data_IF_317311888629
#
_entry.id   IF_317311888629
#
_cell.length_a   1.000
_cell.length_b   1.000
_cell.length_c   1.000
_cell.angle_alpha   90.00
_cell.angle_beta   90.00
_cell.angle_gamma   90.00
#
_symmetry.space_group_name_H-M   'P 1'
#
loop_
_entity.id
_entity.type
_entity.pdbx_description
1 polymer ?
#
# COMPACT_ATOMS: atom_id res chain seq x y z
N UNK A 1 5.87 38.34 -26.85
CA UNK A 1 4.95 38.38 -25.63
C UNK A 1 5.24 37.02 -24.87
N UNK A 2 6.13 37.06 -24.05
CA UNK A 2 6.57 35.70 -23.17
C UNK A 2 5.46 34.96 -22.37
N UNK A 3 5.28 33.42 -22.90
CA UNK A 3 4.46 33.33 -22.11
C UNK A 3 4.96 32.47 -20.87
N UNK A 4 4.48 32.88 -19.38
CA UNK A 4 5.20 32.90 -17.98
C UNK A 4 4.46 31.69 -18.05
N UNK A 5 4.88 30.02 -18.04
CA UNK A 5 4.70 28.92 -17.10
C UNK A 5 4.84 28.96 -15.75
N UNK A 6 3.98 28.79 -14.83
CA UNK A 6 3.79 27.90 -13.55
C UNK A 6 3.91 27.30 -13.16
N UNK A 7 4.95 26.71 -13.11
CA UNK A 7 5.07 24.77 -12.37
C UNK A 7 4.62 24.82 -10.83
N UNK A 8 3.24 25.32 -10.96
CA UNK A 8 2.48 24.58 -9.70
C UNK A 8 2.42 23.23 -9.53
N UNK A 9 2.61 21.94 -10.64
CA UNK A 9 2.70 20.87 -9.63
C UNK A 9 4.02 20.33 -9.44
N UNK A 10 5.07 20.80 -10.15
CA UNK A 10 6.34 20.94 -9.03
C UNK A 10 6.73 21.23 -7.33
N UNK A 11 6.02 22.31 -7.69
CA UNK A 11 6.01 22.85 -6.02
C UNK A 11 4.91 22.30 -4.88
N UNK A 12 3.82 21.48 -5.57
CA UNK A 12 2.76 20.68 -4.51
C UNK A 12 3.46 19.41 -4.43
N UNK A 13 4.29 19.00 -5.24
CA UNK A 13 4.99 17.70 -5.67
C UNK A 13 6.32 18.10 -4.28
N UNK A 14 7.00 18.98 -4.39
CA UNK A 14 8.16 19.02 -3.80
C UNK A 14 7.89 19.26 -2.11
N UNK A 15 6.44 19.95 -2.04
CA UNK A 15 6.30 20.62 -0.79
C UNK A 15 5.30 19.13 0.07
N UNK A 16 5.05 18.13 -0.67
CA UNK A 16 4.33 16.46 -0.59
C UNK A 16 5.95 16.00 0.07
N UNK A 17 7.18 15.62 -0.94
CA UNK A 17 8.33 15.37 -0.58
C UNK A 17 8.96 15.54 0.74
N UNK A 18 8.99 16.71 1.34
CA UNK A 18 9.65 17.74 2.38
C UNK A 18 8.64 16.91 3.64
N UNK A 19 7.62 16.77 3.51
CA UNK A 19 6.69 16.42 4.71
C UNK A 19 7.00 14.89 4.63
N UNK A 20 6.77 13.79 3.23
CA UNK A 20 7.13 12.49 3.61
C UNK A 20 8.49 12.38 4.04
N UNK A 21 9.70 13.11 4.01
CA UNK A 21 10.91 12.66 4.53
C UNK A 21 10.40 13.23 5.88
N UNK A 22 9.51 14.13 6.69
CA UNK A 22 9.55 14.36 7.61
C UNK A 22 8.80 13.27 8.67
N UNK A 23 7.25 12.83 7.95
CA UNK A 23 7.04 11.62 8.35
C UNK A 23 7.93 10.12 8.46
N UNK A 24 9.06 10.33 7.30
CA UNK A 24 9.95 8.77 7.47
C UNK A 24 10.69 8.83 8.63
N UNK A 25 11.36 10.39 9.17
CA UNK A 25 12.13 10.28 10.51
C UNK A 25 10.83 10.24 11.71
N UNK A 26 10.17 10.27 11.18
CA UNK A 26 9.11 10.53 12.73
C UNK A 26 9.10 8.48 13.32
N UNK A 27 8.45 8.01 11.77
CA UNK A 27 8.75 6.49 11.79
C UNK A 27 9.95 5.80 12.07
N UNK A 28 11.13 5.96 11.54
CA UNK A 28 12.58 6.08 11.89
C UNK A 28 12.79 6.01 13.32
N UNK A 29 12.44 7.02 14.21
CA UNK A 29 12.80 7.62 15.31
C UNK A 29 11.96 7.01 16.39
N UNK A 30 10.79 6.32 15.73
CA UNK A 30 10.32 5.75 16.58
C UNK A 30 10.20 3.98 16.51
N UNK A 31 11.24 3.59 15.37
CA UNK A 31 11.60 2.19 15.60
C UNK A 31 10.87 1.53 14.61
N UNK A 32 9.54 2.14 13.97
CA UNK A 32 8.45 1.38 12.71
C UNK A 32 8.73 1.05 11.75
N UNK A 33 8.64 0.27 11.25
CA UNK A 33 8.51 0.10 10.03
C UNK A 33 7.60 0.24 9.14
N UNK A 34 6.91 0.54 8.44
CA UNK A 34 5.97 1.41 7.47
C UNK A 34 5.78 0.85 5.71
N UNK A 35 4.64 0.43 5.65
CA UNK A 35 4.28 0.62 4.03
C UNK A 35 2.79 0.96 3.54
N UNK A 36 3.04 1.31 2.69
CA UNK A 36 2.05 2.14 1.37
C UNK A 36 1.44 0.54 0.60
N UNK A 37 0.16 0.35 0.87
CA UNK A 37 -0.69 -0.67 0.02
C UNK A 37 -1.42 0.31 -0.62
N UNK A 38 -1.00 -0.13 -2.16
CA UNK A 38 -1.89 0.36 -3.34
C UNK A 38 -2.29 -0.40 -4.00
N UNK A 39 -3.47 -0.38 -4.90
CA UNK A 39 -4.37 -0.93 -5.55
C UNK A 39 -5.92 -0.56 -6.28
N UNK A 40 -5.97 -0.84 -6.89
CA UNK A 40 -7.40 -0.29 -7.36
C UNK A 40 -8.16 -1.17 -6.85
N UNK A 41 -9.96 -0.39 -6.69
CA UNK A 41 -11.20 -1.16 -5.82
C UNK A 41 -11.18 -2.19 -6.15
N UNK A 42 -11.44 -2.78 -4.91
CA UNK A 42 -11.74 -4.39 -5.13
C UNK A 42 -10.51 -5.57 -5.45
N UNK A 43 -9.72 -5.01 -5.90
CA UNK A 43 -8.11 -5.90 -5.76
C UNK A 43 -8.16 -6.71 -4.67
N UNK A 44 -8.70 -6.24 -3.50
CA UNK A 44 -8.28 -7.11 -1.86
C UNK A 44 -7.45 -6.43 -0.86
N UNK A 45 -7.59 -4.61 -1.11
CA UNK A 45 -6.17 -4.16 -0.12
C UNK A 45 -6.37 -5.20 1.52
N UNK A 46 -7.94 -4.35 2.09
CA UNK A 46 -8.56 -4.82 3.25
C UNK A 46 -8.54 -5.99 3.58
N UNK A 47 -8.54 -6.98 2.73
CA UNK A 47 -8.73 -8.60 2.89
C UNK A 47 -6.95 -9.12 2.65
N UNK A 48 -6.18 -8.39 2.19
CA UNK A 48 -4.65 -8.49 2.17
C UNK A 48 -3.83 -8.02 3.48
N UNK A 49 -4.59 -7.04 4.32
CA UNK A 49 -4.35 -6.56 5.50
C UNK A 49 -4.82 -7.36 6.70
N UNK A 50 -5.68 -7.98 6.35
CA UNK A 50 -6.53 -8.91 7.53
C UNK A 50 -5.74 -10.08 7.45
N UNK A 51 -5.27 -11.10 6.43
CA UNK A 51 -4.53 -12.00 6.72
C UNK A 51 -3.39 -11.89 6.52
N UNK A 52 -2.52 -10.63 6.66
CA UNK A 52 -1.29 -10.36 7.10
C UNK A 52 -1.20 -9.95 9.03
N UNK A 53 -2.24 -9.38 9.16
CA UNK A 53 -2.72 -9.30 10.37
C UNK A 53 -2.91 -10.61 11.54
N UNK A 54 -3.64 -11.86 10.79
CA UNK A 54 -3.72 -12.52 11.26
C UNK A 54 -2.54 -13.74 11.26
N UNK A 55 -1.56 -13.66 10.56
CA UNK A 55 -0.53 -14.04 9.88
C UNK A 55 0.87 -13.52 11.10
N UNK A 56 0.60 -12.20 11.44
CA UNK A 56 1.99 -11.44 11.91
C UNK A 56 1.86 -11.22 13.50
N UNK A 57 0.53 -11.33 14.32
CA UNK A 57 0.35 -10.57 15.39
C UNK A 57 0.85 -11.48 16.40
N UNK A 58 0.73 -12.89 16.04
CA UNK A 58 1.64 -12.91 16.97
C UNK A 58 3.26 -12.84 17.26
N UNK A 59 3.68 -11.98 16.50
CA UNK A 59 5.11 -11.95 16.39
C UNK A 59 5.30 -10.08 16.28
N UNK A 60 4.54 -9.63 15.57
CA UNK A 60 4.42 -8.24 15.65
C UNK A 60 3.14 -7.10 16.15
N UNK A 61 3.93 -6.03 16.77
CA UNK A 61 2.85 -5.13 16.94
C UNK A 61 2.06 -4.33 15.67
N UNK A 62 1.30 -4.56 14.89
CA UNK A 62 0.68 -3.86 13.85
C UNK A 62 -0.19 -3.01 14.48
N UNK A 63 0.07 -1.74 13.76
CA UNK A 63 -1.35 -0.46 13.69
C UNK A 63 -1.57 -0.03 12.13
N UNK A 64 -2.31 0.47 11.67
CA UNK A 64 -3.22 0.55 10.13
C UNK A 64 -3.43 2.06 10.01
N UNK A 65 -3.29 2.24 9.07
CA UNK A 65 -3.70 3.91 8.78
C UNK A 65 -5.00 3.83 7.57
N UNK A 66 -5.98 4.14 7.82
CA UNK A 66 -6.62 3.58 6.68
C UNK A 66 -7.52 4.60 6.00
N UNK A 67 -7.57 5.04 4.47
CA UNK A 67 -7.73 6.16 3.41
C UNK A 67 -8.73 5.70 2.71
N UNK A 68 -9.81 6.62 3.12
CA UNK A 68 -11.09 6.05 1.91
C UNK A 68 -11.79 7.45 1.69
N UNK A 69 -12.27 7.30 0.59
CA UNK A 69 -13.12 8.61 0.48
C UNK A 69 -14.46 8.76 1.05
N UNK A 70 -15.07 7.74 1.32
CA UNK A 70 -16.42 7.42 2.38
C UNK A 70 -16.30 7.87 3.89
N UNK A 71 -16.96 8.39 4.37
CA UNK A 71 -16.96 9.00 6.03
C UNK A 71 -17.18 7.19 6.82
N UNK A 72 -17.71 6.36 6.08
CA UNK A 72 -17.82 5.01 7.04
C UNK A 72 -16.77 4.24 6.92
N UNK A 73 -16.40 3.50 8.22
CA UNK A 73 -15.32 2.79 9.25
C UNK A 73 -15.31 1.69 9.02
N UNK A 74 -16.11 1.27 7.73
CA UNK A 74 -16.07 -0.60 7.83
C UNK A 74 -14.80 -1.12 7.67
N UNK A 75 -13.86 -0.68 6.88
CA UNK A 75 -12.64 -1.47 7.27
C UNK A 75 -11.33 -1.23 7.78
N UNK A 76 -11.48 0.03 8.96
CA UNK A 76 -10.93 0.13 10.03
C UNK A 76 -11.48 -0.56 11.07
N UNK A 77 -13.16 -0.87 11.22
CA UNK A 77 -13.77 -1.06 12.53
C UNK A 77 -13.62 -2.70 12.28
N UNK A 78 -13.17 -3.30 10.91
CA UNK A 78 -12.61 -4.73 10.98
C UNK A 78 -11.30 -4.95 11.80
N UNK A 79 -10.72 -4.24 11.52
CA UNK A 79 -9.39 -3.84 12.06
C UNK A 79 -9.07 -3.70 13.43
N UNK A 80 -9.52 -2.78 14.05
CA UNK A 80 -9.78 -2.97 15.35
C UNK A 80 -10.62 -4.17 15.68
N UNK A 81 -11.49 -4.85 15.44
CA UNK A 81 -11.96 -6.14 15.63
C UNK A 81 -11.27 -7.29 15.65
N UNK A 82 -9.92 -7.07 15.04
CA UNK A 82 -8.67 -8.08 15.01
C UNK A 82 -7.98 -7.58 16.17
N UNK A 83 -8.40 -6.57 17.03
CA UNK A 83 -6.71 -5.73 17.75
C UNK A 83 -6.36 -4.94 17.57
N UNK A 84 -5.84 -4.15 16.76
CA UNK A 84 -4.95 -3.91 15.94
C UNK A 84 -5.87 -1.78 16.35
N UNK A 85 -4.46 -1.15 16.71
CA UNK A 85 -4.89 0.27 16.45
C UNK A 85 -4.85 0.26 15.05
N UNK A 86 -6.12 1.60 14.79
CA UNK A 86 -5.85 2.07 13.43
C UNK A 86 -7.14 3.18 13.65
N UNK A 87 -6.46 3.73 12.59
CA UNK A 87 -7.12 5.14 12.22
C UNK A 87 -7.56 5.41 10.89
N UNK A 88 -8.61 6.23 10.76
CA UNK A 88 -9.35 5.71 8.95
C UNK A 88 -9.04 7.64 8.85
N UNK A 89 -8.43 7.84 7.54
CA UNK A 89 -8.59 9.31 7.30
C UNK A 89 -9.70 9.44 6.02
N UNK A 90 -10.96 10.29 6.22
CA UNK A 90 -11.70 10.37 5.16
C UNK A 90 -11.04 12.00 4.25
N UNK A 91 -10.51 11.05 2.95
CA UNK A 91 -10.03 12.29 1.82
C UNK A 91 -10.80 13.27 1.57
N UNK A 92 -12.70 13.16 2.02
CA UNK A 92 -13.30 14.08 1.73
C UNK A 92 -13.28 13.97 0.05
N UNK A 93 -12.92 12.95 -0.88
CA UNK A 93 -13.46 12.53 -1.95
C UNK A 93 -12.15 12.74 -2.79
N UNK A 94 -11.02 13.15 -2.06
CA UNK A 94 -9.38 12.87 -2.73
C UNK A 94 -9.25 11.38 -3.13
N UNK A 95 -8.62 10.81 -4.19
CA UNK A 95 -8.46 9.38 -4.59
C UNK A 95 -6.78 9.22 -4.38
N UNK A 96 -6.25 9.66 -3.15
CA UNK A 96 -5.32 9.22 -2.99
C UNK A 96 -4.97 9.80 -1.48
N UNK A 97 -4.16 9.38 -1.15
CA UNK A 97 -3.16 9.57 0.58
C UNK A 97 -2.49 10.37 -0.04
N UNK A 98 -1.73 11.86 0.82
CA UNK A 98 -0.58 12.76 0.48
C UNK A 98 0.33 12.53 1.64
N UNK A 99 0.83 13.28 2.04
CA UNK A 99 2.32 13.32 3.11
C UNK A 99 1.48 14.26 4.11
N UNK A 100 0.37 15.14 3.86
CA UNK A 100 -0.15 16.08 4.89
C UNK A 100 -0.76 14.91 5.71
N UNK A 101 -2.01 14.03 4.88
CA UNK A 101 -2.91 13.51 5.51
C UNK A 101 -1.89 12.42 6.50
N UNK A 102 -1.28 11.51 6.04
CA UNK A 102 -0.34 10.68 6.89
C UNK A 102 0.19 11.77 8.09
N UNK A 103 0.53 12.66 7.93
CA UNK A 103 1.55 13.50 8.99
C UNK A 103 0.18 13.30 10.17
N UNK A 104 -0.78 14.09 9.98
CA UNK A 104 -2.24 14.37 10.85
C UNK A 104 -2.50 12.88 11.81
N UNK A 105 -2.42 11.71 10.92
CA UNK A 105 -2.76 10.04 11.46
C UNK A 105 -1.51 9.80 12.31
N UNK A 106 -0.51 10.27 12.05
CA UNK A 106 0.73 9.26 12.68
C UNK A 106 0.22 9.87 14.37
N UNK A 107 0.09 11.17 14.63
CA UNK A 107 -0.07 11.54 16.16
C UNK A 107 -1.31 10.63 16.75
N UNK A 108 -1.99 9.76 16.22
CA UNK A 108 -3.55 9.61 16.65
C UNK A 108 -3.05 8.15 16.73
N UNK A 109 -2.21 7.35 16.67
CA UNK A 109 -1.51 5.67 16.75
C UNK A 109 -0.30 6.15 18.17
N UNK A 110 -0.19 4.55 18.73
CA UNK A 110 0.62 4.79 20.24
C UNK A 110 1.73 4.09 19.37
N UNK A 111 3.09 4.37 18.48
CA UNK A 111 3.75 4.50 17.72
C UNK A 111 4.87 3.86 18.35
N UNK A 112 5.13 3.83 19.88
CA UNK A 112 5.96 3.49 20.73
C UNK A 112 5.60 1.64 20.98
N UNK A 113 3.93 1.17 20.42
CA UNK A 113 3.46 -0.03 21.04
C UNK A 113 3.75 -0.48 19.37
N UNK A 114 4.26 -0.08 18.32
CA UNK A 114 3.92 -0.81 16.86
C UNK A 114 5.60 -0.91 16.22
N UNK A 115 5.60 -2.31 16.01
CA UNK A 115 6.79 -2.78 15.15
C UNK A 115 6.77 -2.80 13.59
N UNK A 116 5.07 -2.64 12.70
CA UNK A 116 4.88 -2.62 11.61
C UNK A 116 2.99 -1.17 11.35
N UNK A 117 3.60 -0.70 10.55
CA UNK A 117 2.29 0.20 10.30
C UNK A 117 2.21 -0.04 8.94
N UNK A 118 0.54 -0.36 8.85
CA UNK A 118 0.20 -0.37 7.29
C UNK A 118 -0.42 0.90 7.06
N UNK A 119 -0.10 1.28 5.81
CA UNK A 119 -1.00 2.47 5.23
C UNK A 119 -1.95 1.90 3.68
N UNK A 120 -3.19 1.80 4.48
CA UNK A 120 -3.77 1.08 3.00
C UNK A 120 -4.47 2.44 2.05
N UNK A 121 -3.81 2.64 0.50
CA UNK A 121 -4.37 4.05 0.24
C UNK A 121 -5.62 3.51 -0.10
N UNK A 122 -6.27 4.98 -0.83
CA UNK A 122 -7.58 4.45 -1.90
C UNK A 122 -7.46 3.90 -3.08
N UNK A 123 -8.29 3.31 -3.05
CA UNK A 123 -8.36 2.52 -4.43
C UNK A 123 -8.01 3.20 -6.04
N UNK A 124 -7.20 3.46 -6.22
CA UNK A 124 -6.52 3.93 -7.39
C UNK A 124 -5.33 3.42 -7.99
N UNK A 125 -4.79 3.66 -9.48
CA UNK A 125 -3.43 3.04 -9.89
C UNK A 125 -2.81 4.19 -10.55
N UNK A 126 -3.67 5.63 -10.38
CA UNK A 126 -3.11 6.66 -11.16
C UNK A 126 -2.34 7.79 -10.03
N UNK A 127 -2.97 8.10 -8.86
CA UNK A 127 -2.58 9.41 -8.32
C UNK A 127 -2.14 8.64 -6.56
N UNK A 128 -1.64 7.71 -6.41
CA UNK A 128 -1.03 7.22 -5.49
C UNK A 128 0.49 7.11 -5.87
N UNK A 129 0.59 6.70 -6.85
CA UNK A 129 2.02 6.69 -7.64
C UNK A 129 2.85 8.34 -7.64
N UNK A 130 1.76 9.28 -7.63
CA UNK A 130 2.59 10.43 -7.76
C UNK A 130 3.21 11.42 -6.52
N UNK A 131 2.38 10.53 -4.95
CA UNK A 131 2.38 11.01 -4.04
C UNK A 131 3.21 9.87 -2.99
N UNK A 132 4.54 10.68 -2.14
CA UNK A 132 5.03 9.92 -1.61
C UNK A 132 4.68 10.27 -0.25
N UNK A 133 4.17 8.94 0.66
CA UNK A 133 3.98 9.04 2.12
C UNK A 133 4.87 9.29 3.09
N UNK A 134 6.48 8.90 2.81
CA UNK A 134 7.07 8.50 3.86
C UNK A 134 7.19 7.44 3.98
N UNK A 135 6.29 6.21 3.76
CA UNK A 135 7.02 4.84 3.56
C UNK A 135 7.87 4.24 3.80
N UNK A 136 8.16 3.34 4.15
CA UNK A 136 9.56 2.78 3.53
C UNK A 136 9.46 1.66 2.69
N UNK A 137 7.95 0.86 2.32
CA UNK A 137 8.14 0.01 1.35
C UNK A 137 6.58 1.26 0.71
N UNK A 138 6.97 0.62 -0.48
CA UNK A 138 5.56 0.48 -1.46
C UNK A 138 4.93 -0.76 -1.88
N UNK A 139 3.85 -0.94 -1.59
CA UNK A 139 3.48 -2.86 -1.91
C UNK A 139 2.37 -2.12 -3.17
N UNK A 140 1.94 -3.24 -4.82
CA UNK A 140 1.01 -2.60 -5.17
C UNK A 140 0.38 -4.30 -5.07
N UNK A 141 -1.46 -3.74 -4.79
CA UNK A 141 -2.03 -5.49 -5.37
C UNK A 141 -2.70 -5.03 -6.39
N UNK A 142 -2.18 -6.45 -7.45
CA UNK A 142 -3.05 -6.17 -8.38
C UNK A 142 -3.79 -7.85 -7.84
N UNK A 143 -4.97 -7.74 -8.92
CA UNK A 143 -5.67 -8.99 -9.24
C UNK A 143 -5.98 -9.62 -10.15
N UNK A 144 -6.16 -10.89 -9.97
CA UNK A 144 -6.60 -11.47 -11.68
C UNK A 144 -7.68 -11.36 -12.05
N UNK A 145 -8.74 -10.61 -11.54
CA UNK A 145 -9.92 -10.56 -12.05
C UNK A 145 -10.22 -9.25 -13.04
N UNK A 146 -9.28 -8.53 -12.48
CA UNK A 146 -8.88 -7.21 -13.30
C UNK A 146 -8.51 -6.99 -14.36
N UNK A 147 -8.00 -8.13 -14.76
CA UNK A 147 -6.65 -8.35 -16.07
C UNK A 147 -5.49 -8.31 -16.22
N UNK A 148 -4.85 -8.47 -16.94
CA UNK A 148 -3.65 -9.53 -16.93
C UNK A 148 -2.42 -7.91 -17.89
N UNK A 149 -3.27 -6.68 -18.35
CA UNK A 149 -2.75 -5.80 -18.93
C UNK A 149 -2.68 -4.58 -18.36
N UNK A 150 -2.86 -4.81 -16.40
CA UNK A 150 -2.52 -3.90 -15.93
C UNK A 150 -1.06 -2.90 -15.71
N UNK A 151 -0.25 -3.89 -16.27
CA UNK A 151 1.29 -3.22 -16.19
C UNK A 151 1.29 -2.08 -17.42
N UNK A 152 0.70 -2.23 -18.52
CA UNK A 152 0.93 -1.83 -19.67
C UNK A 152 -0.46 -0.53 -19.68
N UNK A 153 -1.09 -0.55 -19.26
CA UNK A 153 -2.31 0.58 -18.83
C UNK A 153 -1.86 1.55 -18.06
N UNK A 154 -1.18 0.86 -16.62
CA UNK A 154 -0.58 1.91 -15.72
C UNK A 154 0.84 1.80 -15.27
N UNK A 155 1.57 1.91 -16.25
CA UNK A 155 2.59 1.91 -16.12
C UNK A 155 3.75 2.84 -14.74
N UNK A 156 3.14 3.68 -14.78
CA UNK A 156 3.80 4.42 -13.57
C UNK A 156 3.41 4.04 -12.40
N UNK A 157 2.44 3.11 -11.51
CA UNK A 157 2.39 2.36 -10.34
C UNK A 157 3.08 1.76 -9.95
N UNK A 158 3.68 1.02 -11.40
CA UNK A 158 4.47 -0.27 -11.01
C UNK A 158 5.73 -0.20 -11.14
N UNK A 159 6.68 1.41 -11.56
CA UNK A 159 7.91 1.36 -11.70
C UNK A 159 8.13 2.03 -10.03
N UNK A 160 7.23 2.65 -9.00
CA UNK A 160 7.37 2.57 -7.94
C UNK A 160 7.52 2.18 -6.69
N UNK A 161 7.45 0.79 -6.76
CA UNK A 161 7.06 -0.47 -5.87
C UNK A 161 7.95 -1.13 -5.53
N UNK A 162 7.72 -1.82 -4.15
CA UNK A 162 9.28 -2.66 -4.02
C UNK A 162 8.94 -4.04 -3.56
N UNK A 163 7.08 -3.85 -3.97
CA UNK A 163 6.68 -5.58 -4.16
C UNK A 163 5.51 -5.61 -4.44
N UNK A 164 4.85 -6.45 -5.17
CA UNK A 164 3.73 -7.27 -5.84
C UNK A 164 3.20 -8.40 -5.11
N UNK A 165 1.84 -7.74 -5.00
CA UNK A 165 1.05 -8.64 -5.14
C UNK A 165 -0.08 -8.83 -5.69
N UNK A 166 -0.06 -10.69 -6.29
CA UNK A 166 -1.34 -10.90 -7.57
C UNK A 166 -1.95 -11.57 -6.54
N UNK A 167 -3.56 -10.66 -6.14
CA UNK A 167 -4.54 -11.21 -5.59
C UNK A 167 -5.58 -12.10 -6.09
N UNK A 168 -5.92 -12.90 -5.48
CA UNK A 168 -7.19 -13.60 -5.92
C UNK A 168 -6.61 -14.48 -6.97
N UNK A 169 -5.82 -15.51 -7.11
CA UNK A 169 -5.40 -16.55 -7.81
C UNK A 169 -6.20 -17.92 -7.95
N UNK A 170 -7.41 -17.91 -6.89
CA UNK A 170 -8.21 -19.01 -6.87
C UNK A 170 -9.18 -18.81 -8.08
N UNK A 171 -8.73 -17.63 -8.66
CA UNK A 171 -10.17 -17.11 -9.64
C UNK A 171 -9.36 -17.42 -10.96
N UNK A 172 -8.21 -17.66 -10.75
CA UNK A 172 -6.96 -17.86 -12.14
C UNK A 172 -8.44 -19.20 -13.26
N UNK A 173 -8.68 -20.14 -12.67
CA UNK A 173 -9.63 -20.91 -13.98
C UNK A 173 -11.21 -20.35 -14.27
N UNK A 174 -11.44 -19.47 -13.62
CA UNK A 174 -12.81 -19.14 -13.99
C UNK A 174 -12.23 -17.72 -15.08
N UNK A 175 -11.16 -17.33 -15.23
CA UNK A 175 -10.90 -15.83 -15.66
C UNK A 175 -10.05 -15.80 -16.42
N UNK A 176 -9.90 -14.88 -17.65
CA UNK A 176 -9.07 -14.85 -18.66
C UNK A 176 -8.05 -13.69 -18.58
N UNK A 177 -6.34 -14.57 -17.72
CA UNK A 177 -5.55 -14.00 -17.16
C UNK A 177 -4.26 -14.54 -17.73
N UNK A 178 -3.30 -14.40 -18.15
CA UNK A 178 -2.21 -14.53 -18.83
C UNK A 178 -1.22 -14.29 -17.53
N UNK A 179 -0.68 -15.30 -17.20
CA UNK A 179 0.12 -14.79 -15.53
C UNK A 179 1.52 -14.31 -16.60
N UNK A 180 1.80 -15.16 -17.23
CA UNK A 180 3.88 -14.71 -18.29
C UNK A 180 2.96 -13.41 -18.83
N UNK A 181 2.07 -13.04 -19.75
CA UNK A 181 2.05 -11.84 -20.05
C UNK A 181 2.19 -10.50 -19.04
N UNK A 182 1.59 -10.74 -18.39
CA UNK A 182 1.36 -9.75 -17.04
C UNK A 182 2.59 -9.37 -16.18
N UNK A 183 3.30 -11.05 -15.53
CA UNK A 183 5.07 -11.05 -15.46
C UNK A 183 5.75 -9.91 -16.35
N UNK A 184 5.64 -10.21 -17.73
CA UNK A 184 6.89 -9.50 -18.45
C UNK A 184 6.18 -8.08 -18.55
N UNK A 185 4.99 -7.77 -18.31
CA UNK A 185 4.63 -6.29 -18.39
C UNK A 185 5.34 -5.43 -16.92
N UNK A 186 5.32 -6.27 -15.80
CA UNK A 186 5.76 -5.75 -14.83
C UNK A 186 7.17 -5.86 -14.57
N UNK A 187 7.99 -6.80 -15.54
CA UNK A 187 9.42 -7.11 -15.51
C UNK A 187 10.18 -5.61 -15.96
N UNK A 188 9.42 -5.46 -17.39
CA UNK A 188 9.64 -4.25 -18.48
C UNK A 188 9.85 -2.81 -17.33
N UNK A 189 9.13 -2.91 -16.67
CA UNK A 189 8.65 -1.33 -15.64
C UNK A 189 9.32 -1.58 -14.60
N UNK A 190 9.77 -2.53 -13.61
CA UNK A 190 10.14 -2.78 -12.74
C UNK A 190 10.81 -4.09 -12.61
N UNK A 191 11.99 -3.95 -12.88
CA UNK A 191 12.66 -5.64 -13.18
C UNK A 191 13.42 -6.16 -12.08
N UNK A 192 13.11 -7.30 -11.63
CA UNK A 192 13.13 -7.99 -10.39
C UNK A 192 12.74 -7.68 -9.22
N UNK A 193 11.45 -7.14 -9.17
CA UNK A 193 10.39 -6.82 -8.19
C UNK A 193 10.58 -7.97 -7.67
N UNK A 194 9.95 -7.76 -5.95
CA UNK A 194 10.12 -9.53 -5.72
C UNK A 194 7.82 -9.62 -6.04
N UNK A 195 7.77 -10.75 -6.51
CA UNK A 195 6.06 -11.08 -6.39
C UNK A 195 5.82 -11.87 -5.79
N UNK A 196 4.36 -12.24 -4.98
CA UNK A 196 3.72 -12.80 -3.90
C UNK A 196 2.79 -13.17 -4.93
N UNK A 197 1.82 -14.41 -5.82
CA UNK A 197 0.83 -14.86 -6.16
C UNK A 197 -0.22 -15.05 -4.59
N UNK A 198 -1.06 -14.71 -4.62
CA UNK A 198 -1.57 -15.38 -3.39
C UNK A 198 -3.25 -15.35 -3.57
N UNK A 199 -3.87 -16.08 -2.37
CA UNK A 199 -5.08 -15.96 -2.19
C UNK A 199 -5.74 -15.41 -1.17
N UNK A 200 -6.32 -14.40 -0.56
CA UNK A 200 -6.83 -14.06 0.82
C UNK A 200 -7.99 -15.01 0.79
N UNK A 201 -8.77 -15.52 0.24
CA UNK A 201 -9.85 -16.21 0.13
C UNK A 201 -9.16 -18.02 1.12
N UNK A 202 -8.33 -18.37 -0.02
CA UNK A 202 -8.13 -19.84 0.40
C UNK A 202 -6.89 -19.60 1.62
N UNK A 203 -5.78 -18.50 1.65
CA UNK A 203 -4.42 -18.93 2.21
C UNK A 203 -3.43 -18.75 1.51
N UNK A 204 -3.48 -19.48 0.26
CA UNK A 204 -2.42 -19.42 -1.01
C UNK A 204 -1.69 -18.41 -0.54
N UNK A 205 -0.28 -18.63 -0.16
CA UNK A 205 0.64 -17.70 -0.88
C UNK A 205 0.84 -16.43 0.37
N UNK A 206 0.06 -16.58 1.58
CA UNK A 206 0.23 -14.98 2.53
C UNK A 206 1.04 -15.47 3.41
N UNK A 207 1.22 -17.08 3.60
CA UNK A 207 2.30 -17.53 4.33
C UNK A 207 3.91 -16.99 3.74
N UNK A 208 4.25 -16.97 2.78
CA UNK A 208 5.16 -16.49 2.13
C UNK A 208 5.44 -14.75 2.06
N UNK A 209 4.31 -14.41 1.45
CA UNK A 209 4.33 -12.96 2.10
C UNK A 209 4.70 -12.07 3.28
N UNK A 210 3.91 -13.43 4.57
CA UNK A 210 4.16 -12.94 5.90
C UNK A 210 5.60 -13.07 6.18
N UNK A 211 6.31 -13.86 5.75
CA UNK A 211 7.50 -14.00 6.01
C UNK A 211 8.42 -12.74 5.85
N UNK A 212 8.71 -12.90 4.31
CA UNK A 212 9.21 -11.47 3.58
C UNK A 212 8.74 -10.41 4.77
N UNK A 213 7.64 -10.15 4.97
CA UNK A 213 7.56 -8.57 5.96
C UNK A 213 8.24 -8.83 7.30
N UNK A 214 7.87 -9.87 7.93
CA UNK A 214 8.71 -10.24 9.26
C UNK A 214 10.04 -10.18 9.22
N UNK A 215 10.96 -10.46 7.77
CA UNK A 215 12.08 -10.63 7.94
C UNK A 215 12.64 -9.01 7.35
N UNK A 216 11.70 -8.13 6.76
CA UNK A 216 11.81 -6.44 6.59
C UNK A 216 11.85 -6.12 7.90
N UNK A 217 10.93 -6.08 9.29
CA UNK A 217 10.87 -5.60 10.28
C UNK A 217 12.03 -5.60 10.99
N UNK A 218 12.98 -7.07 10.59
CA UNK A 218 14.01 -7.33 11.94
C UNK A 218 15.07 -6.56 11.13
N UNK A 219 15.24 -5.92 9.67
CA UNK A 219 16.50 -5.98 9.07
C UNK A 219 16.22 -4.67 8.98
N UNK A 220 15.39 -3.83 9.49
CA UNK A 220 15.16 -2.43 9.78
C UNK A 220 15.41 -2.05 11.51
N UNK A 221 15.36 -2.89 12.49
CA UNK A 221 15.84 -2.65 13.95
C UNK A 221 17.26 -2.75 14.14
#
# INVERSE_FOLDING_TARGET
MTTTRVAVVEKILSANDRLAEQNRARLDGAGVLSLNIMASPGAGKTSTILRTIEALRPRLRIGVVEGDTAAVTIDADKVIAAGMPAVQINTGGDCHLDAVMLANALPQLPLDQIDLLIVENVGNLICPAAFTLGTHFNVLIASVAEGDDKPYKYPGIYRGIDALIINKIDLLPYVEFDMNYFRRGVEMLNPGVITFPMSCRTGEGVTEWAQWLAEKVKSEK
#
